data_IF_757409200000
#
_entry.id   IF_757409200000
#
_cell.length_a   1.000
_cell.length_b   1.000
_cell.length_c   1.000
_cell.angle_alpha   90.00
_cell.angle_beta   90.00
_cell.angle_gamma   90.00
#
_symmetry.space_group_name_H-M   'P 1'
#
loop_
_entity.id
_entity.type
_entity.pdbx_description
1 polymer ?
#
# COMPACT_ATOMS: atom_id res chain seq x y z
N UNK A 1 20.84 13.78 16.74
CA UNK A 1 21.11 13.81 15.59
C UNK A 1 19.72 14.00 14.58
N UNK A 2 18.93 15.45 14.28
CA UNK A 2 17.85 15.22 13.64
C UNK A 2 17.86 15.15 11.77
N UNK A 3 18.87 14.00 11.42
CA UNK A 3 18.64 13.21 10.39
C UNK A 3 17.59 12.65 10.30
N UNK A 4 16.58 13.11 9.45
CA UNK A 4 14.96 12.57 9.26
C UNK A 4 14.86 12.01 7.95
N UNK A 5 14.41 11.02 7.32
CA UNK A 5 13.76 10.95 5.83
C UNK A 5 12.99 9.90 6.24
N UNK A 6 11.92 9.90 5.10
CA UNK A 6 10.26 9.24 4.99
C UNK A 6 10.91 7.50 4.36
N UNK A 7 10.54 6.41 4.78
CA UNK A 7 10.51 5.17 4.22
C UNK A 7 8.80 5.08 4.37
N UNK A 8 8.73 4.07 2.66
CA UNK A 8 7.77 3.62 2.15
C UNK A 8 7.68 2.53 2.12
N UNK A 9 7.09 1.52 2.79
CA UNK A 9 6.81 0.07 2.57
C UNK A 9 6.20 -0.05 1.15
N UNK A 10 6.52 -1.17 0.02
CA UNK A 10 5.79 -1.14 -0.95
C UNK A 10 6.22 -2.92 -1.24
N UNK A 11 5.23 -3.43 -0.24
CA UNK A 11 5.14 -4.64 0.03
C UNK A 11 4.94 -5.69 -1.39
N UNK A 12 5.63 -7.31 -1.57
CA UNK A 12 5.66 -7.73 -2.20
C UNK A 12 5.82 -7.33 -3.90
N UNK A 13 6.66 -7.22 -4.72
CA UNK A 13 5.98 -7.19 -5.71
C UNK A 13 5.46 -8.26 -6.52
N UNK A 14 4.79 -8.62 -6.98
CA UNK A 14 3.89 -9.74 -7.11
C UNK A 14 4.19 -10.04 -8.86
N UNK A 15 4.77 -11.80 -8.73
CA UNK A 15 5.09 -11.66 -10.05
C UNK A 15 4.19 -11.61 -11.05
N UNK A 16 4.26 -11.16 -12.06
CA UNK A 16 3.58 -10.41 -13.20
C UNK A 16 3.37 -9.15 -13.12
N UNK A 17 3.36 -8.09 -12.30
CA UNK A 17 2.98 -6.65 -12.21
C UNK A 17 3.04 -5.85 -13.01
N UNK A 18 3.88 -6.68 -13.92
CA UNK A 18 3.65 -5.63 -15.51
C UNK A 18 2.32 -6.11 -16.27
N UNK A 19 2.01 -7.37 -16.45
CA UNK A 19 0.67 -7.89 -17.25
C UNK A 19 0.05 -7.30 -16.78
N UNK A 20 -0.85 -6.29 -15.89
CA UNK A 20 -1.90 -5.66 -15.62
C UNK A 20 -3.12 -6.13 -15.03
N UNK A 21 -2.67 -6.85 -13.93
CA UNK A 21 -3.55 -7.12 -12.99
C UNK A 21 -3.33 -6.19 -12.21
N UNK A 22 -4.56 -5.06 -12.62
CA UNK A 22 -4.38 -3.68 -11.63
C UNK A 22 -3.46 -3.31 -10.48
N UNK A 23 -3.11 -3.74 -9.70
CA UNK A 23 -2.22 -3.45 -8.49
C UNK A 23 -0.87 -3.33 -8.58
N UNK A 24 0.06 -3.75 -9.65
CA UNK A 24 1.63 -3.72 -9.53
C UNK A 24 1.70 -2.55 -10.06
N UNK A 25 1.05 -1.67 -11.65
CA UNK A 25 1.20 -0.53 -11.94
C UNK A 25 1.22 1.00 -10.85
N UNK A 26 0.19 0.01 -10.13
CA UNK A 26 -0.31 1.13 -8.55
C UNK A 26 1.11 1.44 -7.70
N UNK A 27 0.87 -0.13 -7.39
CA UNK A 27 2.56 0.18 -6.70
C UNK A 27 4.23 0.83 -7.09
N UNK A 28 4.30 0.44 -8.22
CA UNK A 28 5.63 0.78 -8.85
C UNK A 28 5.44 2.83 -9.65
N UNK A 29 4.09 3.32 -9.85
CA UNK A 29 3.80 4.48 -9.46
C UNK A 29 4.74 5.38 -7.78
N UNK A 30 4.57 4.41 -6.73
CA UNK A 30 4.67 4.90 -6.10
C UNK A 30 6.48 4.93 -5.65
N UNK A 31 7.22 3.55 -6.45
CA UNK A 31 8.69 3.86 -6.30
C UNK A 31 9.60 4.85 -7.16
N UNK A 32 8.48 5.35 -8.35
CA UNK A 32 8.91 6.25 -9.19
C UNK A 32 9.48 8.03 -8.07
N UNK A 33 9.32 8.12 -6.85
CA UNK A 33 8.87 8.86 -5.91
C UNK A 33 9.57 9.30 -4.89
N UNK A 34 10.79 7.66 -4.77
CA UNK A 34 11.95 7.40 -4.31
C UNK A 34 13.13 7.89 -4.88
N UNK A 35 13.97 8.13 -4.16
CA UNK A 35 15.13 8.41 -4.16
C UNK A 35 15.68 7.40 -4.68
N UNK A 36 15.95 6.57 -3.42
CA UNK A 36 17.04 5.26 -3.11
C UNK A 36 15.93 4.24 -3.21
N UNK A 37 16.24 3.12 -3.63
CA UNK A 37 15.56 2.02 -2.95
C UNK A 37 16.15 1.11 -2.01
N UNK A 38 15.75 0.22 -1.23
CA UNK A 38 16.20 -0.63 -0.47
C UNK A 38 15.63 -2.02 -1.00
N UNK A 39 16.21 -3.11 -1.19
CA UNK A 39 15.76 -4.00 -1.42
C UNK A 39 16.17 -5.16 -0.48
N UNK A 40 15.48 -5.92 0.55
CA UNK A 40 15.07 -7.01 1.17
C UNK A 40 14.68 -8.20 0.71
N UNK A 41 16.32 -9.20 1.29
CA UNK A 41 15.76 -10.18 0.68
C UNK A 41 15.85 -11.33 1.67
N UNK A 42 14.85 -12.48 1.69
CA UNK A 42 15.33 -13.61 2.65
C UNK A 42 16.34 -14.53 2.37
N UNK A 43 17.06 -14.50 2.97
CA UNK A 43 18.45 -14.89 3.08
C UNK A 43 17.91 -16.52 3.80
N UNK A 44 17.14 -17.35 4.10
CA UNK A 44 16.65 -18.14 5.15
C UNK A 44 16.25 -19.59 3.92
N UNK A 45 15.74 -19.20 2.64
CA UNK A 45 15.34 -20.05 1.94
C UNK A 45 14.33 -20.93 2.26
N UNK A 46 13.41 -20.65 3.85
CA UNK A 46 12.61 -21.77 4.21
C UNK A 46 11.49 -21.45 3.63
N UNK A 47 10.59 -20.84 2.88
CA UNK A 47 9.51 -21.02 2.08
C UNK A 47 9.93 -21.71 1.07
N UNK A 48 11.42 -22.38 0.84
CA UNK A 48 11.09 -23.22 -0.53
C UNK A 48 11.55 -22.56 -2.25
N UNK A 49 11.92 -21.05 -1.48
CA UNK A 49 12.22 -19.90 -2.42
C UNK A 49 14.06 -19.95 -2.57
N UNK A 50 14.35 -19.45 -3.66
CA UNK A 50 16.14 -19.45 -3.79
C UNK A 50 16.04 -17.90 -3.83
N UNK A 51 17.10 -17.25 -2.83
CA UNK A 51 16.85 -15.67 -2.62
C UNK A 51 17.70 -14.98 -3.76
N UNK A 52 18.37 -15.51 -4.48
CA UNK A 52 19.28 -15.18 -6.15
C UNK A 52 18.44 -15.33 -6.84
N UNK A 53 17.27 -16.42 -6.90
CA UNK A 53 16.26 -15.98 -8.26
C UNK A 53 14.47 -15.31 -7.41
N UNK A 54 14.64 -15.02 -6.45
CA UNK A 54 13.42 -13.79 -5.70
C UNK A 54 14.46 -12.71 -6.48
N UNK A 55 15.92 -11.79 -6.13
CA UNK A 55 16.37 -11.29 -6.36
C UNK A 55 16.37 -10.60 -8.06
N UNK A 56 16.69 -11.50 -8.74
CA UNK A 56 16.52 -11.83 -10.27
C UNK A 56 15.22 -11.53 -10.90
N UNK A 57 14.31 -12.07 -10.42
CA UNK A 57 12.96 -11.47 -10.60
C UNK A 57 12.58 -10.43 -10.55
N UNK A 58 12.56 -10.16 -8.92
CA UNK A 58 12.00 -8.35 -8.88
C UNK A 58 13.26 -7.55 -9.82
N UNK A 59 14.23 -7.73 -9.67
CA UNK A 59 14.91 -7.06 -10.57
C UNK A 59 14.65 -6.66 -12.22
N UNK A 60 13.98 -8.10 -12.66
CA UNK A 60 13.73 -7.88 -14.23
C UNK A 60 12.47 -6.89 -13.86
N UNK A 61 11.68 -7.09 -13.11
CA UNK A 61 10.20 -6.41 -13.20
C UNK A 61 10.76 -5.22 -13.18
N UNK A 62 11.61 -4.33 -12.52
CA UNK A 62 11.91 -2.95 -12.26
C UNK A 62 12.17 -2.64 -13.23
N UNK A 63 12.95 -3.24 -13.98
CA UNK A 63 13.63 -3.10 -15.65
C UNK A 63 12.98 -2.94 -16.36
N UNK A 64 11.49 -3.95 -16.56
CA UNK A 64 10.68 -4.05 -17.73
C UNK A 64 10.03 -2.87 -17.85
N UNK A 65 9.39 -2.41 -15.79
CA UNK A 65 8.45 -1.73 -15.78
C UNK A 65 9.63 -0.40 -16.20
N UNK A 66 10.53 0.15 -15.82
CA UNK A 66 10.74 1.12 -16.43
C UNK A 66 12.26 1.71 -16.24
N UNK A 67 13.47 1.81 -17.02
CA UNK A 67 14.74 2.13 -17.27
C UNK A 67 15.13 2.92 -16.45
N UNK A 68 14.18 4.48 -15.49
CA UNK A 68 14.69 5.28 -15.11
C UNK A 68 14.36 4.56 -13.35
N UNK A 69 13.99 3.36 -12.95
CA UNK A 69 13.53 3.04 -11.67
C UNK A 69 14.81 1.93 -11.97
N UNK A 70 15.27 0.77 -12.96
CA UNK A 70 16.36 0.51 -12.66
C UNK A 70 17.65 1.22 -12.32
N UNK A 71 17.56 2.36 -13.04
CA UNK A 71 19.26 3.25 -12.82
C UNK A 71 18.77 3.68 -11.71
N UNK A 72 18.18 3.72 -10.32
CA UNK A 72 17.93 4.25 -9.07
C UNK A 72 19.07 4.01 -8.40
N UNK A 73 19.64 4.94 -7.17
CA UNK A 73 20.64 4.14 -5.95
C UNK A 73 20.02 3.22 -5.62
N UNK A 74 20.46 1.86 -4.88
CA UNK A 74 19.84 0.61 -4.71
C UNK A 74 20.63 0.60 -3.68
N UNK A 75 20.40 -0.26 -2.57
CA UNK A 75 21.15 -1.30 -1.91
C UNK A 75 20.57 -2.28 -1.32
N UNK A 76 21.10 -3.63 -1.15
CA UNK A 76 20.45 -4.96 -1.02
C UNK A 76 20.73 -5.38 0.54
N UNK A 77 19.66 -5.60 1.00
CA UNK A 77 19.80 -5.97 2.49
C UNK A 77 19.45 -7.71 2.68
N UNK A 78 20.45 -8.23 3.10
CA UNK A 78 20.27 -9.81 3.02
C UNK A 78 20.03 -9.82 4.61
N UNK A 79 18.26 -10.02 4.72
CA UNK A 79 17.97 -10.34 5.75
C UNK A 79 17.89 -11.72 6.45
N UNK A 80 17.20 -12.13 7.48
CA UNK A 80 16.67 -13.31 8.32
C UNK A 80 18.76 -13.72 8.84
N UNK A 81 19.35 -13.25 8.86
CA UNK A 81 20.79 -13.93 8.50
C UNK A 81 20.82 -14.53 9.98
N UNK A 82 20.33 -14.24 11.05
CA UNK A 82 19.63 -15.06 12.09
C UNK A 82 19.58 -16.88 11.84
N UNK A 83 18.81 -16.79 10.96
CA UNK A 83 18.38 -17.98 10.80
C UNK A 83 19.57 -19.29 9.87
N UNK A 84 19.77 -20.75 9.76
CA UNK A 84 19.94 -21.53 8.78
C UNK A 84 19.97 -20.84 7.41
N UNK A 85 21.35 -21.92 6.76
CA UNK A 85 21.59 -21.79 5.46
C UNK A 85 21.76 -20.42 4.98
N UNK A 86 21.57 -19.48 6.00
CA UNK A 86 21.50 -17.80 5.68
C UNK A 86 22.43 -16.98 4.76
N UNK A 87 23.68 -18.01 5.65
CA UNK A 87 24.99 -17.47 5.27
C UNK A 87 25.97 -17.89 4.09
N UNK A 88 25.66 -19.12 3.94
CA UNK A 88 25.41 -19.60 2.26
C UNK A 88 25.12 -19.16 1.33
N UNK A 89 23.99 -18.41 1.35
CA UNK A 89 22.93 -17.83 0.79
C UNK A 89 23.64 -16.27 0.80
N UNK A 90 23.95 -15.78 1.31
CA UNK A 90 24.61 -14.57 1.21
C UNK A 90 26.08 -14.64 0.11
N UNK A 91 26.99 -15.84 0.86
CA UNK A 91 27.94 -16.10 -0.10
C UNK A 91 27.86 -15.63 -1.44
N UNK A 92 27.10 -16.45 -1.50
CA UNK A 92 26.23 -17.26 -3.44
C UNK A 92 25.64 -15.58 -3.63
N UNK A 93 25.01 -14.72 -3.12
CA UNK A 93 24.80 -13.48 -3.32
C UNK A 93 25.76 -12.22 -3.78
N UNK A 94 26.55 -12.32 -2.83
CA UNK A 94 28.05 -11.51 -2.97
C UNK A 94 29.08 -11.80 -4.08
N UNK A 95 29.15 -13.15 -4.21
CA UNK A 95 29.62 -13.39 -5.69
C UNK A 95 29.23 -12.89 -6.92
N UNK A 96 28.07 -13.01 -6.70
CA UNK A 96 27.27 -12.86 -7.79
C UNK A 96 27.24 -11.33 -8.21
N UNK A 97 26.57 -10.70 -7.63
CA UNK A 97 26.18 -8.81 -7.55
C UNK A 97 26.81 -8.22 -6.46
N UNK A 98 28.02 -8.47 -5.55
CA UNK A 98 28.80 -8.07 -4.53
C UNK A 98 29.73 -6.69 -5.72
N UNK A 99 29.74 -6.94 -6.93
CA UNK A 99 30.66 -5.98 -7.64
C UNK A 99 29.55 -4.76 -8.11
N UNK A 100 28.35 -4.92 -8.34
CA UNK A 100 27.29 -4.14 -8.63
C UNK A 100 26.57 -3.30 -7.63
N UNK A 101 26.14 -3.70 -6.52
CA UNK A 101 25.43 -3.39 -5.54
C UNK A 101 26.12 -3.46 -4.10
N UNK A 102 25.76 -2.82 -3.52
CA UNK A 102 26.26 -2.87 -1.99
C UNK A 102 24.76 -3.30 -1.10
N UNK A 103 25.91 -4.57 -0.59
CA UNK A 103 24.92 -5.50 0.11
C UNK A 103 25.22 -5.64 1.78
N UNK A 104 24.11 -5.53 2.67
CA UNK A 104 24.06 -5.43 4.05
C UNK A 104 23.59 -6.39 4.74
N UNK A 105 24.12 -7.35 5.42
CA UNK A 105 23.40 -8.21 6.18
C UNK A 105 23.04 -7.90 7.42
N UNK A 106 21.35 -8.37 7.43
CA UNK A 106 20.82 -7.69 8.51
C UNK A 106 20.54 -9.14 8.93
N UNK A 107 19.73 -8.59 10.76
CA UNK A 107 18.95 -9.49 10.91
C UNK A 107 17.64 -8.69 11.73
N UNK A 108 16.58 -8.34 11.22
CA UNK A 108 15.40 -7.62 10.98
C UNK A 108 14.99 -7.11 12.52
N UNK A 109 14.95 -8.86 12.55
CA UNK A 109 13.52 -9.25 13.97
C UNK A 109 14.80 -9.79 14.92
N UNK A 110 15.92 -10.35 14.81
CA UNK A 110 16.05 -10.62 15.67
C UNK A 110 17.40 -9.30 16.68
N UNK A 111 17.12 -8.32 16.49
CA UNK A 111 17.62 -6.91 17.27
C UNK A 111 18.80 -6.49 16.98
N UNK A 112 19.08 -6.72 15.62
CA UNK A 112 20.56 -6.02 15.04
C UNK A 112 20.71 -4.80 14.75
N UNK A 113 20.38 -3.72 15.75
CA UNK A 113 20.46 -2.30 15.90
C UNK A 113 21.16 -1.98 14.98
N UNK A 114 22.85 -1.97 15.56
CA UNK A 114 23.88 -1.38 14.49
C UNK A 114 23.93 -1.78 13.28
N UNK A 115 23.57 -2.69 12.99
CA UNK A 115 23.49 -3.34 11.20
C UNK A 115 22.47 -2.39 10.55
N UNK A 116 21.14 -1.94 11.45
CA UNK A 116 19.90 -1.36 10.71
C UNK A 116 20.66 0.21 10.98
N UNK A 117 21.20 0.34 11.48
CA UNK A 117 21.72 1.79 11.65
C UNK A 117 22.58 2.30 10.33
N UNK A 118 23.70 1.05 10.12
CA UNK A 118 24.45 1.19 9.17
C UNK A 118 23.93 1.59 7.44
N UNK A 119 22.63 0.54 8.01
CA UNK A 119 21.66 0.65 6.35
C UNK A 119 20.88 2.03 6.42
N UNK A 120 20.39 2.74 7.28
CA UNK A 120 19.63 4.01 7.55
C UNK A 120 20.50 4.95 7.23
N UNK A 121 21.75 5.34 7.89
CA UNK A 121 22.84 6.13 7.39
C UNK A 121 23.21 5.65 5.94
N UNK A 122 23.70 4.94 5.36
CA UNK A 122 23.90 4.68 4.08
C UNK A 122 22.23 5.11 2.94
N UNK A 123 21.64 4.71 3.86
CA UNK A 123 20.08 5.46 2.57
C UNK A 123 19.87 7.28 2.64
N UNK A 124 20.28 7.35 4.01
CA UNK A 124 20.77 9.14 3.94
C UNK A 124 21.97 9.66 3.10
N UNK A 125 22.89 8.75 3.20
CA UNK A 125 23.95 9.64 2.33
C UNK A 125 23.56 9.44 0.66
N UNK A 126 23.14 8.26 0.51
CA UNK A 126 22.49 8.00 -0.66
C UNK A 126 21.62 8.82 -1.01
N UNK A 127 20.23 9.56 -0.33
CA UNK A 127 19.61 10.70 -0.52
C UNK A 127 19.86 11.65 -0.64
N UNK A 128 21.31 12.08 0.18
CA UNK A 128 21.24 13.45 -0.15
C UNK A 128 22.47 13.54 -1.51
N UNK A 129 23.11 12.75 -2.01
CA UNK A 129 23.47 12.44 -3.11
C UNK A 129 23.13 12.46 -4.53
N UNK A 130 21.71 11.96 -4.41
CA UNK A 130 20.79 11.78 -5.38
C UNK A 130 20.69 13.33 -6.03
N UNK A 131 20.30 13.56 -7.35
CA UNK A 131 19.84 14.52 -7.47
C UNK A 131 18.59 15.13 -7.08
N UNK A 132 18.58 16.41 -7.16
CA UNK A 132 17.11 16.82 -6.85
C UNK A 132 16.36 16.64 -7.75
N UNK A 133 15.82 15.26 -7.79
CA UNK A 133 14.05 15.29 -8.59
C UNK A 133 13.62 16.85 -8.83
N UNK A 134 13.39 17.48 -10.43
CA UNK A 134 12.99 18.43 -10.56
C UNK A 134 11.56 18.17 -10.43
N UNK A 135 10.55 18.21 -9.35
CA UNK A 135 9.29 17.65 -9.59
C UNK A 135 8.96 18.55 -10.91
N UNK A 136 9.25 17.48 -11.94
CA UNK A 136 8.30 17.67 -12.76
C UNK A 136 7.11 18.36 -12.38
N UNK A 137 6.75 19.83 -12.75
CA UNK A 137 5.37 20.10 -12.63
C UNK A 137 4.78 19.14 -13.42
N UNK A 138 4.27 18.10 -12.34
CA UNK A 138 3.15 17.57 -12.99
C UNK A 138 1.97 18.61 -13.42
N UNK A 139 1.68 18.67 -15.06
CA UNK A 139 0.36 19.26 -15.27
C UNK A 139 -0.19 19.46 -13.97
N UNK A 140 -1.13 20.39 -14.11
CA UNK A 140 -1.74 20.29 -12.76
C UNK A 140 -2.57 19.34 -13.05
N UNK A 141 -2.36 18.41 -12.19
CA UNK A 141 -3.04 17.42 -11.13
C UNK A 141 -4.17 18.67 -10.80
N UNK A 142 -5.35 18.30 -11.98
CA UNK A 142 -6.56 19.49 -10.76
C UNK A 142 -6.24 18.54 -10.01
N UNK A 143 -6.17 19.37 -8.95
CA UNK A 143 -6.49 18.94 -7.12
C UNK A 143 -7.90 19.14 -7.25
N UNK A 144 -8.59 17.94 -8.10
CA UNK A 144 -9.72 17.25 -7.22
C UNK A 144 -9.38 17.35 -5.95
N UNK A 145 -9.57 19.00 -5.86
CA UNK A 145 -10.08 19.26 -3.89
C UNK A 145 -10.98 17.79 -4.01
N UNK A 146 -10.48 16.75 -2.87
CA UNK A 146 -11.06 16.23 -2.69
C UNK A 146 -12.42 16.70 -1.83
N UNK A 147 -13.37 17.66 -3.08
CA UNK A 147 -14.92 17.38 -2.09
C UNK A 147 -15.15 16.08 -1.59
N UNK A 148 -14.87 16.40 -0.39
CA UNK A 148 -15.26 14.72 0.33
C UNK A 148 -16.61 14.61 -0.29
N UNK A 149 -16.46 13.83 -1.74
CA UNK A 149 -16.95 13.00 -2.05
C UNK A 149 -17.87 12.22 -1.12
N UNK A 150 -18.86 12.53 -0.85
CA UNK A 150 -19.53 11.70 0.22
C UNK A 150 -19.45 10.86 -0.53
N UNK A 151 -19.01 9.06 -0.05
CA UNK A 151 -19.41 7.72 -0.73
C UNK A 151 -20.86 7.26 -1.44
N UNK A 152 -21.68 8.25 -1.44
CA UNK A 152 -22.94 8.13 -1.17
C UNK A 152 -23.37 9.63 -1.63
N UNK A 153 -25.02 9.37 -1.82
CA UNK A 153 -25.90 10.85 -2.47
C UNK A 153 -26.82 10.63 -1.37
N UNK A 154 -27.59 11.28 -1.19
CA UNK A 154 -29.02 11.38 -0.09
C UNK A 154 -29.84 11.99 -0.62
N UNK A 155 -31.40 11.68 -1.43
CA UNK A 155 -31.94 12.79 -1.68
C UNK A 155 -33.45 12.46 -1.15
N UNK A 156 -34.18 13.09 -1.06
CA UNK A 156 -35.74 12.70 -0.96
C UNK A 156 -36.58 12.61 -1.73
N UNK A 157 -37.44 11.21 -1.45
CA UNK A 157 -38.65 10.75 -2.58
C UNK A 157 -39.89 11.42 -2.21
N UNK A 158 -41.14 11.64 -3.36
CA UNK A 158 -41.81 12.15 -3.27
C UNK A 158 -42.92 11.82 -1.75
N UNK A 159 -42.70 10.58 -1.54
CA UNK A 159 -43.19 9.98 0.05
C UNK A 159 -42.52 10.50 0.81
N UNK A 160 -41.32 11.23 1.08
CA UNK A 160 -40.85 11.59 1.97
C UNK A 160 -39.72 10.48 2.45
N UNK A 161 -39.27 9.47 1.69
CA UNK A 161 -38.36 8.71 2.08
C UNK A 161 -37.01 9.11 1.74
N UNK A 162 -35.88 8.49 2.53
CA UNK A 162 -34.47 8.82 2.52
C UNK A 162 -33.90 8.21 1.24
N UNK A 163 -33.66 8.16 0.17
CA UNK A 163 -33.18 7.30 -0.50
C UNK A 163 -31.33 7.84 -0.83
N UNK A 164 -30.37 6.54 -0.29
CA UNK A 164 -29.30 6.64 -0.35
C UNK A 164 -28.68 5.78 -1.80
N UNK A 165 -27.67 6.26 -2.15
CA UNK A 165 -27.48 5.83 -3.38
C UNK A 165 -25.70 6.15 -3.39
N UNK A 166 -24.75 5.02 -4.03
CA UNK A 166 -23.61 5.37 -3.87
C UNK A 166 -22.74 3.90 -4.44
N UNK A 167 -22.04 3.64 -5.06
CA UNK A 167 -21.15 2.24 -5.12
C UNK A 167 -20.47 1.83 -4.61
N UNK A 168 -19.90 2.41 -3.08
CA UNK A 168 -19.65 1.75 -2.02
C UNK A 168 -20.62 1.32 -0.98
N UNK A 169 -22.06 1.50 -0.91
CA UNK A 169 -23.21 1.20 -0.35
C UNK A 169 -23.50 0.30 -1.01
N UNK A 170 -23.78 0.18 -2.52
CA UNK A 170 -24.15 -0.74 -3.33
C UNK A 170 -23.39 -2.40 -2.95
N UNK A 171 -22.12 -2.10 -2.81
CA UNK A 171 -21.19 -3.09 -2.66
C UNK A 171 -21.36 -3.83 -1.30
N UNK A 172 -21.16 -2.96 -0.57
CA UNK A 172 -21.20 -3.57 0.71
C UNK A 172 -22.89 -4.30 1.35
N UNK A 173 -24.02 -3.80 0.78
CA UNK A 173 -24.93 -4.48 0.74
C UNK A 173 -25.18 -5.69 0.21
N UNK A 174 -24.53 -5.82 -1.16
CA UNK A 174 -24.34 -7.01 -1.76
C UNK A 174 -23.89 -7.92 -1.27
N UNK A 175 -22.57 -7.43 -0.32
CA UNK A 175 -21.55 -8.33 0.52
C UNK A 175 -22.68 -8.83 1.52
N UNK A 176 -23.18 -8.62 2.34
CA UNK A 176 -23.77 -9.06 3.25
C UNK A 176 -24.91 -9.75 3.76
N UNK A 177 -24.69 -10.66 4.32
CA UNK A 177 -25.76 -12.04 4.41
C UNK A 177 -26.94 -11.01 5.66
N UNK A 178 -27.72 -10.85 5.31
CA UNK A 178 -29.39 -10.63 5.69
C UNK A 178 -29.79 -11.46 6.93
N UNK A 179 -29.35 -12.27 6.93
CA UNK A 179 -29.61 -13.98 7.37
C UNK A 179 -28.51 -14.11 8.66
N UNK A 180 -27.43 -12.91 9.01
CA UNK A 180 -26.61 -13.46 10.03
C UNK A 180 -26.86 -11.86 10.91
N UNK A 181 -26.88 -12.05 12.07
CA UNK A 181 -27.01 -10.91 12.94
C UNK A 181 -25.71 -9.72 12.71
N UNK A 182 -24.48 -10.94 12.98
CA UNK A 182 -23.33 -10.43 13.13
C UNK A 182 -22.78 -9.36 11.89
N UNK A 183 -22.98 -9.97 10.63
CA UNK A 183 -23.14 -9.36 9.60
C UNK A 183 -23.89 -8.01 9.11
N UNK A 184 -25.18 -8.29 9.45
CA UNK A 184 -25.60 -6.97 9.54
C UNK A 184 -25.19 -5.64 10.94
N UNK A 185 -24.63 -5.69 11.89
CA UNK A 185 -23.77 -5.25 12.91
C UNK A 185 -22.11 -4.67 12.06
N UNK A 186 -21.73 -5.41 11.67
CA UNK A 186 -20.68 -5.63 11.00
C UNK A 186 -21.26 -3.91 9.44
N UNK A 187 -22.38 -4.14 9.04
CA UNK A 187 -22.47 -3.07 7.76
C UNK A 187 -23.10 -1.89 8.31
N UNK A 188 -23.77 -2.15 9.74
CA UNK A 188 -24.32 -0.62 10.48
C UNK A 188 -22.84 -0.09 11.00
N UNK A 189 -21.85 -0.56 11.45
CA UNK A 189 -20.35 -0.42 12.02
C UNK A 189 -19.73 0.97 10.71
N UNK A 190 -20.16 -0.09 9.47
CA UNK A 190 -19.08 0.31 8.01
C UNK A 190 -20.25 1.62 7.55
N UNK A 191 -21.50 1.74 7.89
CA UNK A 191 -22.36 2.74 7.38
C UNK A 191 -21.95 4.02 8.06
N UNK A 192 -21.76 3.69 9.35
CA UNK A 192 -21.34 4.52 10.14
C UNK A 192 -20.10 4.99 10.70
N UNK A 193 -19.07 4.23 9.93
CA UNK A 193 -17.76 5.35 9.76
C UNK A 193 -17.57 5.64 8.43
N UNK A 194 -18.84 5.47 7.38
CA UNK A 194 -18.39 5.88 6.22
C UNK A 194 -18.94 7.92 6.06
N UNK A 195 -19.84 7.52 7.75
CA UNK A 195 -20.15 8.89 7.80
C UNK A 195 -22.48 9.10 7.26
N UNK A 196 -22.86 8.05 7.03
CA UNK A 196 -23.99 8.06 6.58
C UNK A 196 -25.26 8.59 7.77
N UNK A 197 -24.69 8.59 8.74
CA UNK A 197 -25.93 9.27 9.47
C UNK A 197 -25.13 10.65 9.89
N UNK A 198 -24.07 11.24 9.72
CA UNK A 198 -24.00 12.95 9.19
C UNK A 198 -24.81 13.11 8.81
N UNK A 199 -24.47 12.18 6.78
CA UNK A 199 -25.16 12.50 5.94
C UNK A 199 -26.75 12.79 5.90
N UNK A 200 -27.70 11.62 6.81
CA UNK A 200 -28.93 11.30 6.72
C UNK A 200 -29.14 12.60 7.43
N UNK A 201 -28.34 12.87 8.81
CA UNK A 201 -28.92 14.16 9.12
C UNK A 201 -28.62 15.91 8.89
N UNK A 202 -27.70 16.14 8.06
CA UNK A 202 -27.42 17.29 6.95
C UNK A 202 -28.70 17.31 6.14
N UNK A 203 -29.03 16.23 5.54
CA UNK A 203 -30.04 15.68 4.60
C UNK A 203 -31.30 15.74 5.30
N UNK A 204 -31.52 16.50 6.94
CA UNK A 204 -32.84 17.02 7.61
C UNK A 204 -33.72 15.55 7.83
N UNK A 205 -32.83 14.14 8.23
CA UNK A 205 -33.36 13.05 8.79
C UNK A 205 -33.82 12.95 10.31
N UNK A 206 -34.63 12.47 10.81
CA UNK A 206 -34.58 12.13 12.53
C UNK A 206 -34.98 10.82 12.54
N UNK A 207 -35.06 10.78 13.89
CA UNK A 207 -35.07 9.56 14.25
C UNK A 207 -36.91 8.55 14.13
N UNK A 208 -36.31 6.89 13.67
CA UNK A 208 -37.70 6.61 12.90
C UNK A 208 -38.33 7.07 11.25
N UNK A 209 -37.55 8.15 10.45
CA UNK A 209 -37.82 8.35 9.27
C UNK A 209 -36.91 6.93 8.26
N UNK A 210 -37.74 6.56 7.44
CA UNK A 210 -37.60 5.15 6.58
C UNK A 210 -35.96 5.88 5.64
N UNK A 211 -35.30 5.03 5.05
CA UNK A 211 -34.17 5.11 4.81
C UNK A 211 -34.28 4.05 3.82
N UNK A 212 -34.12 4.21 2.26
CA UNK A 212 -34.07 3.55 1.42
C UNK A 212 -32.53 3.23 0.75
N UNK A 213 -32.28 2.11 0.86
CA UNK A 213 -30.69 2.01 0.06
C UNK A 213 -30.84 0.71 -0.72
N UNK A 214 -31.08 0.64 -2.07
CA UNK A 214 -30.80 -0.11 -2.98
C UNK A 214 -32.27 -1.18 -2.84
N UNK A 215 -31.84 -2.30 -2.05
CA UNK A 215 -32.57 -3.23 -1.94
C UNK A 215 -32.94 -3.35 -0.44
N UNK A 216 -32.43 -2.47 0.51
CA UNK A 216 -32.19 -2.07 1.76
C UNK A 216 -33.23 -1.54 2.64
N UNK A 217 -34.29 -1.66 3.55
CA UNK A 217 -34.65 -0.49 3.85
C UNK A 217 -34.68 -0.30 5.51
N UNK A 218 -34.96 0.80 6.06
CA UNK A 218 -34.36 0.57 7.31
C UNK A 218 -34.42 2.09 8.48
N UNK A 219 -35.33 1.54 8.72
CA UNK A 219 -35.25 3.43 10.15
C UNK A 219 -34.16 3.62 10.35
N UNK A 220 -34.24 4.95 10.56
CA UNK A 220 -32.71 5.77 10.50
C UNK A 220 -32.66 6.26 12.34
N UNK A 221 -32.37 5.45 13.53
CA UNK A 221 -32.24 5.19 14.62
C UNK A 221 -30.90 6.71 14.92
N UNK A 222 -31.11 7.87 16.03
CA UNK A 222 -30.54 8.22 16.52
C UNK A 222 -29.39 7.52 17.39
#
# INVERSE_FOLDING_TARGET
DERTFCIADVPGLIENAHEGAGLGHHFLRHLERTKVLVHLIDMSGQEGRDPLEDFKIISNELKKYKDELWNKPRIICANKMDLPDSEENLERLQKKYGNDFEIYPIAAAAGGKEDLQKVLLRCYELILAAPKVEEKKEEEIKVTTFKERCPFTIHRDDHGYFIVEGSEVKKWIAMTDFGNDAAVQRLQRIFKAMGLDDGLRKAGAHHGDTVIAYDLEFDFAE
#
